data_IF_538352422980
#
_entry.id   IF_538352422980
#
_cell.length_a   1.000
_cell.length_b   1.000
_cell.length_c   1.000
_cell.angle_alpha   90.00
_cell.angle_beta   90.00
_cell.angle_gamma   90.00
#
_symmetry.space_group_name_H-M   'P 1'
#
loop_
_entity.id
_entity.type
_entity.pdbx_description
1 polymer ?
#
# COMPACT_ATOMS: atom_id res chain seq x y z
N UNK A 1 -5.99 -7.23 13.16
CA UNK A 1 -4.52 -7.21 12.17
C UNK A 1 -4.88 -8.33 11.33
N UNK A 2 -3.93 -8.45 10.39
CA UNK A 2 -3.89 -9.34 8.97
C UNK A 2 -2.41 -9.24 8.84
N UNK A 3 -1.55 -10.22 7.73
CA UNK A 3 -0.09 -10.31 7.62
C UNK A 3 -0.25 -8.67 6.85
N UNK A 4 0.72 -8.37 6.44
CA UNK A 4 1.14 -7.24 5.40
C UNK A 4 1.37 -7.84 4.07
N UNK A 5 1.09 -8.63 3.77
CA UNK A 5 1.31 -9.15 2.26
C UNK A 5 2.53 -9.15 1.64
N UNK A 6 2.58 -9.55 0.44
CA UNK A 6 4.11 -8.95 -0.06
C UNK A 6 4.24 -7.82 -0.32
N UNK A 7 5.71 -7.29 0.43
CA UNK A 7 6.35 -5.58 0.17
C UNK A 7 7.02 -5.91 -0.89
N UNK A 8 6.98 -4.27 -1.27
CA UNK A 8 7.89 -4.20 -3.01
C UNK A 8 8.42 -3.21 -3.14
N UNK A 9 9.70 -3.22 -3.04
CA UNK A 9 10.27 -1.57 -3.26
C UNK A 9 10.02 -0.78 -4.06
N UNK A 10 9.63 0.77 -3.91
CA UNK A 10 8.91 1.48 -4.37
C UNK A 10 9.50 2.31 -5.50
N UNK A 11 10.99 1.74 -6.08
CA UNK A 11 11.52 1.73 -7.28
C UNK A 11 10.68 0.60 -8.19
N UNK A 12 10.18 -0.29 -7.89
CA UNK A 12 9.61 -1.07 -8.49
C UNK A 12 9.04 -0.95 -9.96
N UNK A 13 8.94 -1.24 -10.84
CA UNK A 13 7.80 -0.83 -12.25
C UNK A 13 6.51 -1.24 -11.91
N UNK A 14 5.27 -0.07 -12.32
CA UNK A 14 3.69 -1.04 -12.03
C UNK A 14 4.08 -1.88 -12.67
N UNK A 15 4.34 -2.74 -14.09
CA UNK A 15 4.32 -3.48 -14.34
C UNK A 15 4.61 -5.00 -13.95
N UNK A 16 5.89 -4.51 -12.85
CA UNK A 16 6.18 -5.89 -12.40
C UNK A 16 5.87 -6.23 -11.19
N UNK A 17 4.93 -4.61 -10.34
CA UNK A 17 3.88 -4.89 -9.11
C UNK A 17 2.72 -5.92 -10.05
N UNK A 18 2.41 -5.38 -10.48
CA UNK A 18 0.79 -5.63 -11.06
C UNK A 18 1.46 -7.57 -11.42
N UNK A 19 2.67 -7.61 -12.07
CA UNK A 19 2.69 -9.58 -12.19
C UNK A 19 3.32 -10.16 -10.89
N UNK A 20 3.75 -9.27 -9.96
CA UNK A 20 3.94 -9.59 -8.37
C UNK A 20 2.66 -10.31 -7.67
N UNK A 21 1.62 -9.19 -7.76
CA UNK A 21 0.19 -9.43 -7.44
C UNK A 21 -0.43 -10.26 -7.98
N UNK A 22 -0.47 -10.47 -9.01
CA UNK A 22 -1.04 -11.66 -10.09
C UNK A 22 -0.82 -12.77 -9.57
N UNK A 23 0.79 -13.16 -9.19
CA UNK A 23 1.69 -13.73 -9.01
C UNK A 23 1.16 -15.02 -7.48
N UNK A 24 1.12 -13.26 -6.27
CA UNK A 24 0.66 -13.72 -5.06
C UNK A 24 -0.80 -14.45 -4.72
N UNK A 25 -1.30 -14.04 -5.90
CA UNK A 25 -2.95 -13.83 -5.88
C UNK A 25 -3.55 -13.12 -4.39
N UNK A 26 -2.77 -11.88 -4.19
CA UNK A 26 -3.60 -11.17 -3.07
C UNK A 26 -3.97 -9.67 -3.83
N UNK A 27 -4.43 -9.15 -3.08
CA UNK A 27 -5.39 -7.89 -3.50
C UNK A 27 -4.70 -6.44 -3.45
N UNK A 28 -3.69 -6.40 -2.38
CA UNK A 28 -2.86 -5.22 -2.47
C UNK A 28 -1.51 -6.12 -2.47
N UNK A 29 -0.17 -4.47 -2.66
CA UNK A 29 0.98 -4.78 -2.10
C UNK A 29 1.56 -3.76 -0.92
N UNK A 30 2.10 -3.88 0.14
CA UNK A 30 2.77 -2.35 0.53
C UNK A 30 4.10 -2.17 -0.20
N UNK A 31 4.37 -1.08 0.02
CA UNK A 31 5.75 -0.18 -0.44
C UNK A 31 6.30 0.31 0.21
N UNK A 32 7.49 -0.66 0.39
CA UNK A 32 8.79 -0.04 1.55
C UNK A 32 9.74 0.99 0.32
N UNK A 33 10.16 1.79 1.15
CA UNK A 33 11.63 2.49 0.95
C UNK A 33 12.89 1.13 0.96
N UNK A 34 14.19 2.02 0.84
CA UNK A 34 15.43 1.55 1.35
C UNK A 34 15.90 0.98 2.09
N UNK A 35 15.27 2.10 3.12
CA UNK A 35 15.37 1.43 4.69
C UNK A 35 14.27 0.69 5.62
N UNK A 36 13.12 0.12 4.19
CA UNK A 36 12.61 -1.05 4.75
C UNK A 36 10.88 -0.42 5.09
N UNK A 37 10.87 0.77 5.46
CA UNK A 37 10.06 1.36 5.89
C UNK A 37 8.30 1.50 5.09
N UNK A 38 7.45 1.34 5.13
CA UNK A 38 6.24 1.02 4.54
C UNK A 38 6.04 2.68 4.14
N UNK A 39 5.97 3.03 2.49
CA UNK A 39 5.88 4.03 2.08
C UNK A 39 4.49 4.25 1.27
N UNK A 40 4.21 3.24 0.94
CA UNK A 40 2.06 3.03 0.74
C UNK A 40 1.70 1.69 0.61
N UNK A 41 0.61 1.92 0.36
CA UNK A 41 -0.40 0.73 -0.92
C UNK A 41 -0.62 0.72 -1.52
N UNK A 42 -0.55 -0.53 -2.69
CA UNK A 42 -1.00 -0.35 -3.83
C UNK A 42 -1.97 -1.27 -3.92
N UNK A 43 -3.08 -1.42 -4.51
CA UNK A 43 -4.13 -2.12 -4.98
C UNK A 43 -4.03 -2.56 -6.41
N UNK A 44 -4.41 -3.40 -6.81
CA UNK A 44 -4.62 -4.06 -8.46
C UNK A 44 -5.64 -2.94 -9.09
N UNK A 45 -6.44 -2.37 -8.95
CA UNK A 45 -7.28 -1.64 -9.22
C UNK A 45 -6.95 -0.19 -9.60
N UNK A 46 -5.85 0.53 -8.27
CA UNK A 46 -5.05 1.70 -8.89
C UNK A 46 -4.27 1.54 -9.68
N UNK A 47 -3.29 0.01 -9.53
CA UNK A 47 -2.23 -0.23 -10.75
C UNK A 47 -2.53 0.04 -11.85
N UNK A 48 -3.87 -0.77 -12.20
CA UNK A 48 -4.25 -0.95 -13.69
C UNK A 48 -5.20 0.64 -14.40
N UNK A 49 -5.40 1.46 -13.37
CA UNK A 49 -5.74 2.83 -13.55
C UNK A 49 -4.83 3.60 -14.48
N UNK A 50 -3.62 3.88 -13.43
CA UNK A 50 -2.15 4.01 -13.97
C UNK A 50 -2.05 3.59 -15.18
N UNK A 51 -1.47 2.65 -15.55
CA UNK A 51 -1.16 1.67 -16.72
C UNK A 51 -1.84 2.36 -17.37
N UNK A 52 -3.17 2.60 -17.39
CA UNK A 52 -3.81 3.22 -18.87
C UNK A 52 -4.13 4.79 -18.99
N UNK A 53 -2.79 5.65 -18.29
CA UNK A 53 -2.98 6.29 -18.59
C UNK A 53 -1.67 7.34 -19.89
N UNK A 54 -2.03 8.36 -20.01
CA UNK A 54 -1.41 8.72 -21.29
C UNK A 54 0.48 9.16 -20.84
N UNK A 55 0.48 9.19 -19.60
CA UNK A 55 1.75 9.87 -19.06
C UNK A 55 2.38 8.17 -18.61
N UNK A 56 1.94 7.33 -18.79
CA UNK A 56 2.59 5.50 -18.49
C UNK A 56 3.58 5.46 -19.63
N UNK A 57 4.32 5.22 -18.64
CA UNK A 57 5.98 4.43 -19.35
C UNK A 57 5.71 3.10 -19.28
N UNK A 58 6.69 2.08 -19.63
CA UNK A 58 7.37 0.82 -19.49
C UNK A 58 8.09 1.27 -17.94
N UNK A 59 8.55 2.15 -17.87
CA UNK A 59 9.88 2.94 -16.89
C UNK A 59 9.23 3.40 -15.27
N UNK A 60 7.37 3.45 -15.45
CA UNK A 60 6.77 3.84 -14.28
C UNK A 60 7.15 3.57 -13.23
N UNK A 61 7.58 4.44 -12.12
CA UNK A 61 8.00 3.25 -10.67
C UNK A 61 6.76 3.89 -10.19
N UNK A 62 6.98 3.04 -8.89
CA UNK A 62 5.33 3.11 -7.71
C UNK A 62 5.65 4.44 -7.19
N UNK A 63 6.86 4.94 -6.61
CA UNK A 63 6.94 6.33 -6.02
C UNK A 63 6.54 7.41 -7.32
N UNK A 64 6.61 7.04 -8.70
CA UNK A 64 6.12 8.53 -9.75
C UNK A 64 4.85 8.26 -9.71
N UNK A 65 3.52 7.50 -8.56
CA UNK A 65 2.47 7.62 -9.38
C UNK A 65 1.61 8.26 -8.06
N UNK A 66 0.59 9.09 -7.90
CA UNK A 66 -0.05 8.91 -6.96
C UNK A 66 -0.91 8.05 -6.34
N UNK A 67 -0.75 7.89 -4.87
CA UNK A 67 -0.78 6.68 -4.29
C UNK A 67 -1.06 7.12 -2.80
N UNK A 68 -2.08 6.51 -1.83
CA UNK A 68 -2.07 6.39 -0.47
C UNK A 68 -0.33 6.43 0.19
N UNK A 69 0.22 7.42 0.84
CA UNK A 69 1.48 7.55 0.94
C UNK A 69 1.02 7.21 2.75
N UNK A 70 0.11 7.71 3.60
CA UNK A 70 -0.33 7.83 4.53
C UNK A 70 -0.81 9.14 5.80
N UNK A 71 -0.77 9.06 6.40
CA UNK A 71 -0.02 8.38 7.73
C UNK A 71 -0.77 6.99 7.67
N UNK A 72 0.08 6.24 8.30
CA UNK A 72 -0.39 4.84 8.52
C UNK A 72 -1.20 4.34 9.92
N UNK A 73 -1.95 3.55 10.43
CA UNK A 73 -2.68 3.06 11.46
C UNK A 73 -1.33 2.95 12.31
N UNK A 74 -0.42 3.03 13.34
CA UNK A 74 0.71 2.78 14.51
C UNK A 74 -0.02 1.40 15.16
N UNK A 75 0.90 1.09 15.38
CA UNK A 75 0.44 -0.96 15.89
C UNK A 75 0.12 -0.95 17.36
N UNK A 76 0.37 0.46 18.07
CA UNK A 76 -0.02 0.88 19.63
C UNK A 76 -1.60 1.61 19.60
N UNK A 77 -2.06 2.02 18.25
CA UNK A 77 -3.46 2.93 18.23
C UNK A 77 -4.26 2.48 18.98
N UNK A 78 -5.48 3.21 19.20
CA UNK A 78 -6.25 2.65 19.76
C UNK A 78 -7.59 2.17 18.36
N UNK A 79 -8.09 0.94 18.54
CA UNK A 79 -8.34 0.60 17.15
C UNK A 79 -9.79 1.62 16.80
N UNK A 80 -10.62 2.11 17.84
CA UNK A 80 -11.58 3.03 17.63
C UNK A 80 -11.29 4.22 16.94
N UNK A 81 -10.04 4.81 17.11
CA UNK A 81 -9.33 5.99 16.47
C UNK A 81 -8.71 5.46 14.80
N UNK A 82 -8.01 4.57 14.95
CA UNK A 82 -7.59 4.36 13.98
C UNK A 82 -8.76 3.70 13.02
N UNK A 83 -10.03 3.21 12.96
CA UNK A 83 -11.07 3.44 12.22
C UNK A 83 -11.75 4.66 12.06
N UNK A 84 -11.65 5.66 12.97
CA UNK A 84 -11.92 6.84 12.49
C UNK A 84 -11.24 7.73 11.33
N UNK A 85 -9.81 7.19 12.00
CA UNK A 85 -9.34 8.21 10.73
C UNK A 85 -8.79 7.44 9.35
N UNK A 86 -9.51 5.98 9.39
CA UNK A 86 -9.57 5.22 8.11
C UNK A 86 -10.46 5.94 7.05
N UNK A 87 -11.68 6.15 8.05
CA UNK A 87 -13.09 6.78 7.62
C UNK A 87 -12.75 7.81 6.78
N UNK A 88 -12.26 9.13 7.69
CA UNK A 88 -11.87 10.65 7.67
C UNK A 88 -10.99 10.47 5.93
N UNK A 89 -10.65 9.56 5.61
CA UNK A 89 -9.68 9.60 4.27
C UNK A 89 -10.51 8.70 3.31
N UNK A 90 -11.65 7.89 3.79
CA UNK A 90 -12.59 6.63 2.63
C UNK A 90 -11.24 5.43 2.23
N UNK A 91 -10.51 5.33 3.05
CA UNK A 91 -9.19 3.91 2.98
C UNK A 91 -10.20 3.04 3.69
N UNK A 92 -10.51 1.72 3.01
CA UNK A 92 -10.81 0.73 3.40
C UNK A 92 -9.75 -0.61 3.92
N UNK A 93 -8.90 -0.50 3.54
CA UNK A 93 -7.46 -0.70 4.32
C UNK A 93 -6.28 0.42 4.54
N UNK A 94 -5.52 -0.23 5.57
CA UNK A 94 -4.69 0.72 5.77
C UNK A 94 -3.25 -0.48 6.60
N UNK A 95 -2.35 0.37 6.36
CA UNK A 95 -1.06 -0.43 6.77
C UNK A 95 -0.96 -0.26 7.95
N UNK A 96 -0.21 -1.19 8.89
CA UNK A 96 -0.20 -1.26 10.03
C UNK A 96 1.38 -1.27 10.43
N UNK A 97 1.95 0.00 10.80
CA UNK A 97 3.37 0.38 11.45
C UNK A 97 3.70 0.09 12.87
N UNK A 98 5.05 0.01 13.18
CA UNK A 98 5.42 -0.08 14.25
C UNK A 98 6.40 1.14 14.31
N UNK A 99 6.54 1.81 15.63
CA UNK A 99 7.76 3.51 15.83
C UNK A 99 8.54 3.63 14.62
N UNK A 100 9.17 2.72 14.02
CA UNK A 100 10.24 2.91 13.07
C UNK A 100 9.35 2.77 11.73
N UNK A 101 8.66 2.85 11.45
CA UNK A 101 7.64 2.81 10.23
C UNK A 101 7.77 1.36 9.40
N UNK A 102 7.85 0.27 10.17
CA UNK A 102 8.07 -0.61 9.36
C UNK A 102 6.77 -1.21 9.53
N UNK A 103 6.27 -1.72 8.47
CA UNK A 103 5.09 -2.56 8.38
C UNK A 103 4.96 -4.24 9.01
N UNK A 104 4.12 -3.91 10.05
CA UNK A 104 3.92 -4.94 10.55
C UNK A 104 2.75 -6.24 9.97
N UNK A 105 1.42 -5.60 9.78
CA UNK A 105 0.47 -5.83 8.72
C UNK A 105 -0.29 -4.10 8.38
N UNK A 106 -2.11 -5.37 8.27
CA UNK A 106 -2.60 -4.48 8.06
C UNK A 106 -4.19 -4.97 8.83
N UNK A 107 -4.66 -3.42 8.85
CA UNK A 107 -6.06 -2.96 9.42
C UNK A 107 -6.92 -2.82 8.22
N UNK A 108 -8.02 -3.74 7.83
CA UNK A 108 -9.27 -3.72 7.47
C UNK A 108 -10.29 -3.16 7.63
N UNK A 109 -11.12 -2.29 7.24
CA UNK A 109 -12.64 -2.49 7.54
C UNK A 109 -13.20 -3.14 7.43
N UNK A 110 -14.41 -3.82 7.76
CA UNK A 110 -15.48 -4.86 7.61
C UNK A 110 -16.34 -3.63 6.85
N UNK A 111 -16.43 -4.52 5.51
CA UNK A 111 -17.63 -4.09 4.64
C UNK A 111 -18.78 -3.89 4.83
#
# INVERSE_FOLDING_TARGET
MRAPGPQVDDHMTVDVALSVLIGARVPHLLLRDEDGRCTGLVTRDQLAAHRGGSWYTERTRLRDIPLDRGPFTSAVAVLGQAVAAMRARTLDVSPVTDEHGYALGILALPC
#
